data_IF_544166839446
#
_entry.id   IF_544166839446
#
_cell.length_a   1.000
_cell.length_b   1.000
_cell.length_c   1.000
_cell.angle_alpha   90.00
_cell.angle_beta   90.00
_cell.angle_gamma   90.00
#
_symmetry.space_group_name_H-M   'P 1'
#
loop_
_entity.id
_entity.type
_entity.pdbx_description
1 polymer ?
#
# COMPACT_ATOMS: atom_id res chain seq x y z
N UNK A 1 -26.67 -7.77 -1.21
CA UNK A 1 -26.50 -9.26 -0.36
C UNK A 1 -25.91 -9.46 0.94
N UNK A 2 -26.71 -10.19 1.41
CA UNK A 2 -26.57 -10.78 2.71
C UNK A 2 -25.36 -11.24 2.96
N UNK A 3 -24.19 -11.36 3.97
CA UNK A 3 -23.16 -12.34 4.26
C UNK A 3 -23.78 -12.94 5.39
N UNK A 4 -22.63 -13.77 5.43
CA UNK A 4 -22.92 -14.80 6.96
C UNK A 4 -21.60 -14.64 8.03
N UNK A 5 -21.12 -13.28 7.21
CA UNK A 5 -19.68 -13.51 7.90
C UNK A 5 -19.81 -11.69 8.31
N UNK A 6 -21.63 -11.16 8.57
CA UNK A 6 -21.21 -9.79 8.79
C UNK A 6 -20.29 -9.10 9.68
N UNK A 7 -19.64 -9.34 10.32
CA UNK A 7 -18.58 -9.15 11.34
C UNK A 7 -17.42 -8.14 10.88
N UNK A 8 -16.96 -8.95 9.54
CA UNK A 8 -15.89 -8.58 8.68
C UNK A 8 -16.38 -7.30 8.08
N UNK A 9 -17.44 -7.15 7.57
CA UNK A 9 -17.70 -6.07 6.84
C UNK A 9 -18.34 -4.96 7.89
N UNK A 10 -18.66 -5.17 9.31
CA UNK A 10 -18.90 -4.28 9.56
C UNK A 10 -17.43 -3.01 9.62
N UNK A 11 -17.89 -1.67 9.39
CA UNK A 11 -17.02 -0.65 9.67
C UNK A 11 -16.23 -0.92 11.42
N UNK A 12 -15.08 0.04 11.05
CA UNK A 12 -13.88 -0.09 12.51
C UNK A 12 -13.20 0.88 12.84
N UNK A 13 -13.52 1.58 13.63
CA UNK A 13 -12.68 2.75 14.09
C UNK A 13 -11.16 2.60 15.04
N UNK A 14 -10.41 3.37 14.30
CA UNK A 14 -9.45 3.08 15.37
C UNK A 14 -8.63 4.63 15.16
N UNK A 15 -8.93 5.47 16.59
CA UNK A 15 -8.87 6.48 17.21
C UNK A 15 -9.67 7.99 16.05
N UNK A 16 -9.19 8.27 15.12
CA UNK A 16 -9.77 9.18 14.05
C UNK A 16 -10.47 8.73 12.61
N UNK A 17 -9.86 7.73 12.58
CA UNK A 17 -9.60 6.54 11.10
C UNK A 17 -10.88 5.71 11.04
N UNK A 18 -12.03 5.75 10.12
CA UNK A 18 -12.73 4.78 10.45
C UNK A 18 -12.71 3.50 8.76
N UNK A 19 -12.32 2.88 9.40
CA UNK A 19 -12.08 1.68 7.76
C UNK A 19 -13.47 1.26 7.26
N UNK A 20 -14.06 0.98 6.09
CA UNK A 20 -15.54 0.42 6.05
C UNK A 20 -15.16 -1.01 6.34
N UNK A 21 -14.46 -1.93 6.11
CA UNK A 21 -14.64 -3.15 6.61
C UNK A 21 -13.30 -3.66 7.28
N UNK A 22 -13.39 -5.19 7.76
CA UNK A 22 -12.07 -5.45 8.77
C UNK A 22 -11.40 -6.01 7.93
N UNK A 23 -11.41 -6.33 6.43
CA UNK A 23 -10.39 -6.86 5.97
C UNK A 23 -8.86 -6.27 5.46
N UNK A 24 -7.96 -6.46 5.78
CA UNK A 24 -6.86 -5.70 5.82
C UNK A 24 -5.08 -6.39 4.86
N UNK A 25 -5.41 -5.58 4.29
CA UNK A 25 -3.99 -6.01 3.39
C UNK A 25 -2.69 -6.19 4.22
N UNK A 26 -2.12 -7.47 4.60
CA UNK A 26 -0.57 -6.94 5.15
C UNK A 26 0.28 -6.50 4.27
N UNK A 27 1.24 -6.11 4.80
CA UNK A 27 2.60 -5.57 3.91
C UNK A 27 3.27 -6.85 2.63
N UNK A 28 3.47 -6.96 1.68
CA UNK A 28 3.60 -7.98 0.84
C UNK A 28 4.87 -7.30 0.11
N UNK A 29 6.12 -7.93 -0.18
CA UNK A 29 7.12 -6.89 -0.72
C UNK A 29 6.91 -7.54 -2.63
N UNK A 30 6.38 -6.87 -3.42
CA UNK A 30 6.00 -7.07 -4.73
C UNK A 30 7.16 -6.91 -5.41
N UNK A 31 8.39 -6.01 -5.35
CA UNK A 31 9.07 -5.90 -5.83
C UNK A 31 9.10 -5.41 -7.29
N UNK A 32 7.81 -4.83 -7.19
CA UNK A 32 7.45 -4.06 -8.44
C UNK A 32 8.16 -2.29 -8.70
N UNK A 33 8.97 -1.85 -7.57
CA UNK A 33 9.95 -0.49 -7.95
C UNK A 33 10.13 -0.01 -9.26
N UNK A 34 10.61 0.95 -9.55
CA UNK A 34 11.34 1.23 -10.48
C UNK A 34 13.10 0.67 -9.52
N UNK A 35 14.22 1.02 -10.68
CA UNK A 35 15.62 0.33 -10.30
C UNK A 35 16.14 1.84 -9.47
N UNK A 36 15.38 2.89 -9.43
CA UNK A 36 15.61 3.72 -8.88
C UNK A 36 15.31 4.02 -7.22
N UNK A 37 13.95 2.54 -6.93
CA UNK A 37 13.61 3.02 -6.00
C UNK A 37 12.19 3.68 -6.15
N UNK A 38 12.07 4.24 -7.04
CA UNK A 38 10.37 4.94 -6.84
C UNK A 38 9.41 4.17 -7.15
N UNK A 39 8.11 4.67 -6.69
CA UNK A 39 6.91 3.96 -6.90
C UNK A 39 6.43 3.19 -8.68
N UNK A 40 6.23 2.58 -9.04
CA UNK A 40 5.76 2.22 -10.92
C UNK A 40 4.47 2.83 -10.69
N UNK A 41 4.07 2.63 -11.88
CA UNK A 41 2.93 2.63 -11.75
C UNK A 41 2.10 1.35 -12.10
N UNK A 42 2.76 0.22 -12.28
CA UNK A 42 2.38 -1.03 -12.22
C UNK A 42 2.23 -1.38 -10.46
N UNK A 43 3.14 -0.51 -9.39
CA UNK A 43 2.76 -0.54 -7.93
C UNK A 43 1.39 -0.38 -7.53
N UNK A 44 1.69 1.28 -8.21
CA UNK A 44 0.12 2.37 -7.97
C UNK A 44 -0.68 1.44 -8.32
N UNK A 45 -0.92 0.40 -9.88
CA UNK A 45 -2.08 -0.35 -10.14
C UNK A 45 -2.41 -1.33 -9.33
N UNK A 46 -1.64 -1.93 -8.80
CA UNK A 46 -1.53 -3.47 -8.05
C UNK A 46 -2.35 -2.86 -6.53
N UNK A 47 -2.12 -1.78 -5.51
CA UNK A 47 -2.97 -1.10 -4.60
C UNK A 47 -4.51 -0.94 -5.15
N UNK A 48 -4.36 0.31 -6.29
CA UNK A 48 -5.63 0.65 -6.92
C UNK A 48 -6.92 -0.86 -6.61
N UNK A 49 -6.41 -1.91 -7.72
CA UNK A 49 -7.23 -2.80 -7.78
C UNK A 49 -7.62 -3.93 -6.43
N UNK A 50 -6.67 -3.54 -5.26
CA UNK A 50 -6.85 -4.39 -4.19
C UNK A 50 -7.66 -3.16 -3.70
N UNK A 51 -7.80 -2.24 -3.40
CA UNK A 51 -8.56 -1.18 -3.13
C UNK A 51 -9.72 -1.32 -3.72
N UNK A 52 -10.51 -1.29 -4.89
CA UNK A 52 -11.00 -1.27 -5.60
C UNK A 52 -12.19 -2.28 -5.33
N UNK A 53 -11.57 -3.67 -5.26
CA UNK A 53 -11.95 -4.78 -4.77
C UNK A 53 -12.35 -4.87 -3.28
N UNK A 54 -12.30 -4.29 -2.88
CA UNK A 54 -13.21 -4.19 -1.28
C UNK A 54 -12.51 -3.89 -0.22
N UNK A 55 -11.18 -4.53 0.01
CA UNK A 55 -10.17 -4.17 1.01
C UNK A 55 -10.29 -2.94 1.57
N UNK A 56 -10.51 -3.05 3.49
CA UNK A 56 -11.05 -1.98 4.08
C UNK A 56 -9.47 -0.74 4.48
N UNK A 57 -8.82 -1.67 4.62
CA UNK A 57 -6.96 -1.17 4.58
C UNK A 57 -6.20 -1.91 3.98
N UNK A 58 -5.54 -1.09 3.43
CA UNK A 58 -4.43 -1.46 3.05
C UNK A 58 -3.02 -0.96 3.04
N UNK A 59 -1.70 -2.02 3.34
CA UNK A 59 -0.68 -1.46 4.36
C UNK A 59 0.31 -1.56 3.26
N UNK A 60 0.95 -0.60 2.91
CA UNK A 60 2.33 -0.65 1.77
C UNK A 60 3.59 -1.76 2.28
N UNK A 61 3.81 -2.01 1.10
CA UNK A 61 5.04 -2.82 1.58
C UNK A 61 6.15 -2.43 1.82
N UNK A 62 7.07 -3.44 2.53
CA UNK A 62 8.52 -2.71 3.52
C UNK A 62 9.30 -1.39 2.42
N UNK A 63 9.79 -0.38 2.81
CA UNK A 63 10.10 0.80 1.83
C UNK A 63 11.42 1.13 2.60
N UNK A 64 12.44 0.82 1.36
CA UNK A 64 13.78 1.69 2.16
C UNK A 64 13.33 2.91 2.73
N UNK A 65 14.36 2.67 3.95
CA UNK A 65 14.37 4.67 4.41
C UNK A 65 16.27 4.59 4.19
N UNK A 66 17.12 4.13 4.05
CA UNK A 66 18.68 4.32 3.83
C UNK A 66 18.90 3.23 2.48
N UNK A 67 18.78 3.83 1.30
CA UNK A 67 19.58 2.64 -0.18
C UNK A 67 20.93 3.34 0.00
N UNK A 68 21.54 2.04 -0.42
CA UNK A 68 21.01 0.67 -0.47
C UNK A 68 21.67 0.19 0.85
N UNK A 69 22.19 0.06 1.82
CA UNK A 69 22.43 -0.21 3.00
C UNK A 69 21.06 -0.88 3.37
N UNK A 70 19.54 -0.13 3.49
CA UNK A 70 18.93 -0.99 4.11
C UNK A 70 17.99 -1.40 3.40
N UNK A 71 18.06 -1.72 1.66
CA UNK A 71 16.86 -2.27 1.27
C UNK A 71 17.43 -3.52 0.74
N UNK A 72 16.62 -4.44 0.25
CA UNK A 72 16.92 -5.54 0.36
C UNK A 72 16.96 -6.19 -1.21
N UNK A 73 16.92 -5.38 -2.03
CA UNK A 73 16.63 -5.29 -3.35
C UNK A 73 16.75 -4.02 -4.26
N UNK A 74 17.06 -4.08 -5.82
CA UNK A 74 17.40 -3.05 -6.55
C UNK A 74 16.07 -2.54 -6.63
N UNK A 75 14.36 -3.04 -7.01
CA UNK A 75 13.69 -2.78 -7.01
C UNK A 75 12.78 -2.49 -5.96
N UNK A 76 13.29 -2.89 -4.95
CA UNK A 76 12.32 -2.44 -3.96
C UNK A 76 12.01 -0.80 -3.91
N UNK A 77 10.67 -0.39 -2.92
CA UNK A 77 10.48 0.53 -2.35
C UNK A 77 11.50 1.52 -1.55
N UNK A 78 11.31 2.89 -2.00
CA UNK A 78 12.03 3.49 -1.29
C UNK A 78 11.56 4.98 -0.91
N UNK A 79 11.43 5.13 0.36
CA UNK A 79 10.93 6.74 1.00
C UNK A 79 12.39 7.51 1.88
N UNK A 80 13.83 7.21 1.12
CA UNK A 80 14.51 8.25 1.84
C UNK A 80 14.91 9.50 1.11
N UNK A 81 14.26 9.47 -0.08
CA UNK A 81 14.95 11.36 -0.07
C UNK A 81 13.37 12.08 -0.64
N UNK A 82 13.34 13.65 -1.45
CA UNK A 82 11.81 13.64 -1.44
C UNK A 82 11.18 13.58 -2.79
N UNK A 83 12.46 12.95 -3.88
CA UNK A 83 12.01 12.49 -5.15
C UNK A 83 11.19 11.28 -5.11
N UNK A 84 10.87 10.88 -4.12
CA UNK A 84 9.60 9.61 -4.56
C UNK A 84 8.46 10.18 -3.63
N UNK A 85 8.19 11.34 -3.11
CA UNK A 85 6.64 12.02 -2.96
C UNK A 85 5.71 11.84 -4.12
N UNK A 86 6.07 12.55 -5.32
CA UNK A 86 5.35 12.73 -6.83
C UNK A 86 4.27 10.70 -6.61
N UNK A 87 5.38 10.13 -7.06
CA UNK A 87 4.45 9.03 -6.93
C UNK A 87 3.80 8.37 -6.13
N UNK A 88 4.24 8.46 -4.35
CA UNK A 88 3.35 8.11 -3.56
C UNK A 88 2.19 8.88 -3.81
N UNK A 89 2.39 10.70 -3.88
CA UNK A 89 1.20 11.24 -3.93
C UNK A 89 0.06 10.81 -5.10
N UNK A 90 0.63 10.09 -5.70
CA UNK A 90 -0.25 9.69 -6.74
C UNK A 90 -1.05 8.48 -6.63
N UNK A 91 -0.23 7.55 -6.04
CA UNK A 91 -1.27 6.45 -5.33
C UNK A 91 -2.23 6.90 -4.15
N UNK A 92 -2.34 7.80 -3.47
CA UNK A 92 -2.95 8.70 -2.41
C UNK A 92 -3.75 8.60 -3.04
N UNK A 93 -4.07 9.50 -4.65
CA UNK A 93 -4.96 10.30 -5.21
C UNK A 93 -5.63 8.70 -5.88
N UNK A 94 -5.13 7.75 -6.51
CA UNK A 94 -5.69 6.65 -6.47
C UNK A 94 -6.74 5.93 -6.13
#
# INVERSE_FOLDING_TARGET
>A
MKSKYKHIFEPFTVKHMTIKNRIVMTPLGTNFGEQNGEMSFLHINYYEQRAKGGTGLLIVENASVDSPQGSNGTTQLRIDLDNYIPRLFKLCES
#
